data_IF_275201103680
#
_entry.id   IF_275201103680
#
_cell.length_a   1.000
_cell.length_b   1.000
_cell.length_c   1.000
_cell.angle_alpha   90.00
_cell.angle_beta   90.00
_cell.angle_gamma   90.00
#
_symmetry.space_group_name_H-M   'P 1'
#
loop_
_entity.id
_entity.type
_entity.pdbx_description
1 polymer ?
#
# COMPACT_ATOMS: atom_id res chain seq x y z
N UNK A 1 -1.11 0.18 -2.28
CA UNK A 1 -0.91 0.28 -0.75
C UNK A 1 -1.33 0.92 0.49
N UNK A 2 -1.25 0.17 1.59
CA UNK A 2 -2.20 0.68 2.86
C UNK A 2 -1.78 1.24 4.20
N UNK A 3 -2.30 2.22 4.76
CA UNK A 3 -1.55 3.09 5.47
C UNK A 3 -2.20 3.20 6.74
N UNK A 4 -1.69 3.15 7.81
CA UNK A 4 -3.00 3.46 8.88
C UNK A 4 -2.93 4.82 10.01
N UNK A 5 -3.74 4.90 10.02
CA UNK A 5 -4.29 6.62 10.38
C UNK A 5 -5.00 6.74 11.77
N UNK A 6 -5.28 5.56 11.76
CA UNK A 6 -5.23 5.66 13.62
C UNK A 6 -6.45 5.36 13.68
N UNK A 7 -7.65 5.23 15.36
CA UNK A 7 -8.18 4.01 15.62
C UNK A 7 -9.72 4.93 15.64
N UNK A 8 -11.06 4.37 15.37
CA UNK A 8 -11.78 4.99 15.93
C UNK A 8 -12.92 4.45 17.41
N UNK A 9 -12.74 5.55 17.75
CA UNK A 9 -13.74 5.58 19.09
C UNK A 9 -14.88 5.85 18.92
N UNK A 10 -15.39 4.70 19.59
CA UNK A 10 -17.27 5.16 20.16
C UNK A 10 -17.37 4.86 21.49
N UNK A 11 -17.96 5.53 21.94
CA UNK A 11 -18.74 5.22 23.46
C UNK A 11 -17.67 4.87 24.71
N UNK A 12 -15.83 6.03 23.98
CA UNK A 12 -14.87 6.20 25.05
C UNK A 12 -13.93 4.80 25.13
N UNK A 13 -14.45 4.17 23.82
CA UNK A 13 -13.85 2.46 23.58
C UNK A 13 -13.49 2.50 22.57
N UNK A 14 -11.73 2.07 21.94
CA UNK A 14 -11.71 1.83 20.86
C UNK A 14 -12.36 0.66 19.79
N UNK A 15 -12.92 0.89 18.73
CA UNK A 15 -13.61 -0.08 18.17
C UNK A 15 -13.27 -0.39 17.09
N UNK A 16 -12.05 0.12 16.32
CA UNK A 16 -11.53 -0.14 14.94
C UNK A 16 -10.17 0.28 14.58
N UNK A 17 -9.45 -0.03 13.93
CA UNK A 17 -8.05 0.54 13.28
C UNK A 17 -8.51 1.44 11.65
N UNK A 18 -8.37 2.43 11.70
CA UNK A 18 -8.52 3.21 10.60
C UNK A 18 -7.92 3.33 9.80
N UNK A 19 -7.42 2.89 8.18
CA UNK A 19 -6.75 2.55 7.02
C UNK A 19 -6.92 3.45 6.06
N UNK A 20 -6.21 4.18 5.51
CA UNK A 20 -6.52 4.54 4.34
C UNK A 20 -5.58 3.67 3.22
N UNK A 21 -6.09 3.39 2.38
CA UNK A 21 -5.62 2.55 1.41
C UNK A 21 -5.80 3.19 -0.09
N UNK A 22 -4.89 2.98 -1.19
CA UNK A 22 -4.59 3.47 -2.18
C UNK A 22 -4.70 2.11 -3.38
N UNK A 23 -5.60 2.10 -4.10
CA UNK A 23 -5.21 1.28 -5.31
C UNK A 23 -5.01 1.99 -7.02
N UNK A 24 -4.68 1.60 -7.70
CA UNK A 24 -4.30 1.92 -9.14
C UNK A 24 -5.60 3.26 -9.39
N UNK A 25 -6.57 3.00 -9.62
CA UNK A 25 -7.32 4.42 -9.34
C UNK A 25 -8.55 4.96 -8.28
N UNK A 26 -8.00 4.85 -7.25
CA UNK A 26 -9.15 4.95 -5.63
C UNK A 26 -8.20 5.29 -4.76
N UNK A 27 -8.41 6.07 -3.82
CA UNK A 27 -8.03 6.04 -2.58
C UNK A 27 -9.28 5.28 -1.93
N UNK A 28 -9.34 4.72 -0.59
CA UNK A 28 -10.41 3.83 0.22
C UNK A 28 -9.74 4.16 1.15
N UNK A 29 -11.30 4.55 2.15
CA UNK A 29 -10.93 4.62 3.88
C UNK A 29 -11.53 2.82 4.54
N UNK A 30 -10.99 2.42 4.77
CA UNK A 30 -11.58 1.08 5.45
C UNK A 30 -11.05 0.93 7.26
N UNK A 31 -12.59 0.86 8.14
CA UNK A 31 -12.27 0.25 9.01
C UNK A 31 -12.15 -1.63 9.66
N UNK A 32 -10.81 -1.91 9.71
CA UNK A 32 -10.71 -2.89 10.58
C UNK A 32 -11.02 -3.38 11.89
N UNK A 33 -11.86 -4.20 12.24
CA UNK A 33 -11.77 -4.44 13.82
C UNK A 33 -11.06 -5.98 14.31
N UNK A 34 -9.91 -6.14 13.38
CA UNK A 34 -8.94 -7.16 13.55
C UNK A 34 -9.32 -8.13 13.96
N UNK A 35 -10.84 -8.91 13.79
CA UNK A 35 -11.29 -10.07 13.38
C UNK A 35 -10.95 -10.94 12.40
N UNK A 36 -11.07 -12.23 12.27
CA UNK A 36 -10.46 -12.74 10.62
C UNK A 36 -11.78 -13.25 10.50
N UNK A 37 -12.58 -13.37 9.23
CA UNK A 37 -13.04 -14.23 8.76
C UNK A 37 -12.88 -16.02 8.55
N UNK A 38 -13.70 -16.74 8.43
CA UNK A 38 -13.62 -18.23 8.12
C UNK A 38 -12.98 -18.44 6.98
N UNK A 39 -12.96 -17.46 6.07
CA UNK A 39 -12.42 -17.46 4.84
C UNK A 39 -10.30 -17.08 5.09
N UNK A 40 -9.84 -16.66 6.36
CA UNK A 40 -8.51 -16.13 6.73
C UNK A 40 -8.95 -14.78 6.48
N UNK A 41 -9.57 -14.00 5.76
CA UNK A 41 -10.33 -12.87 5.90
C UNK A 41 -10.02 -11.29 6.42
N UNK A 42 -9.62 -10.38 6.98
CA UNK A 42 -10.03 -9.23 7.81
C UNK A 42 -11.43 -9.10 7.83
N UNK A 43 -12.02 -9.02 8.56
CA UNK A 43 -13.67 -7.96 8.43
C UNK A 43 -13.19 -6.68 8.91
N UNK A 44 -13.32 -6.17 7.46
CA UNK A 44 -13.12 -4.29 7.04
C UNK A 44 -14.46 -4.11 6.83
N UNK A 45 -14.69 -2.71 7.55
CA UNK A 45 -15.91 -1.90 6.74
C UNK A 45 -15.12 -0.81 6.02
N UNK A 46 -16.07 -0.98 4.57
CA UNK A 46 -15.32 0.55 4.14
C UNK A 46 -16.68 1.73 4.24
N UNK A 47 -15.20 2.61 5.08
CA UNK A 47 -16.19 4.13 5.24
C UNK A 47 -16.56 4.53 3.47
N UNK A 48 -15.65 4.45 2.72
CA UNK A 48 -15.83 5.26 1.50
C UNK A 48 -14.46 5.05 0.49
N UNK A 49 -15.12 5.66 -1.29
CA UNK A 49 -13.82 5.48 -1.79
C UNK A 49 -13.88 6.81 -2.36
N UNK A 50 -12.66 7.04 -2.74
CA UNK A 50 -12.24 8.80 -3.27
C UNK A 50 -11.44 8.71 -4.27
N UNK A 51 -11.62 9.32 -5.61
CA UNK A 51 -10.97 9.56 -6.87
C UNK A 51 -9.76 10.28 -6.89
N UNK A 52 -9.81 11.11 -5.49
CA UNK A 52 -8.86 11.99 -5.77
C UNK A 52 -8.23 12.27 -3.78
N UNK A 53 -7.11 12.16 -3.40
CA UNK A 53 -6.63 12.07 -2.43
C UNK A 53 -7.05 13.35 -1.30
N UNK A 54 -7.15 14.40 -1.49
CA UNK A 54 -7.62 15.54 -0.85
C UNK A 54 -8.97 15.42 -0.44
N UNK A 55 -9.77 14.59 -1.10
CA UNK A 55 -11.40 14.31 -0.87
C UNK A 55 -11.38 13.28 0.42
N UNK A 56 -10.49 11.98 0.02
CA UNK A 56 -10.23 10.64 0.95
C UNK A 56 -9.57 11.56 2.79
N UNK A 57 -8.59 12.88 2.34
CA UNK A 57 -8.52 13.18 3.64
C UNK A 57 -9.00 13.85 4.56
N UNK A 58 -10.01 14.71 3.28
CA UNK A 58 -10.88 15.56 3.73
C UNK A 58 -11.96 14.99 4.90
N UNK A 59 -12.50 13.64 4.56
CA UNK A 59 -13.50 12.53 4.75
C UNK A 59 -12.89 12.48 5.98
N UNK A 60 -11.29 12.34 6.00
CA UNK A 60 -10.96 11.76 7.66
C UNK A 60 -10.83 12.90 8.65
N UNK A 61 -10.61 13.98 8.07
CA UNK A 61 -10.75 14.77 8.93
C UNK A 61 -11.81 14.89 9.69
N UNK A 62 -12.67 14.86 8.79
CA UNK A 62 -14.45 14.57 9.58
C UNK A 62 -14.59 13.96 10.47
N UNK A 63 -14.22 12.69 10.38
CA UNK A 63 -14.26 11.47 10.88
C UNK A 63 -13.38 12.09 12.38
N UNK A 64 -12.32 12.22 12.42
CA UNK A 64 -11.43 13.14 13.31
C UNK A 64 -12.17 14.04 14.23
N UNK A 65 -12.92 14.77 13.72
CA UNK A 65 -13.85 15.93 14.28
C UNK A 65 -15.12 15.07 14.74
N UNK A 66 -15.55 14.31 14.43
CA UNK A 66 -16.36 14.00 14.66
C UNK A 66 -16.28 12.57 15.80
N UNK A 67 -15.27 12.32 16.03
CA UNK A 67 -14.86 11.97 16.95
C UNK A 67 -14.07 12.69 18.69
N UNK A 68 -13.99 14.00 18.61
CA UNK A 68 -13.33 15.10 19.45
C UNK A 68 -14.25 15.15 20.29
N UNK A 69 -14.10 14.71 21.61
CA UNK A 69 -14.98 14.77 22.92
C UNK A 69 -14.78 16.49 23.34
N UNK A 70 -14.25 17.40 22.62
CA UNK A 70 -13.88 18.51 22.99
C UNK A 70 -15.40 19.37 23.18
N UNK A 71 -15.14 19.72 24.23
CA UNK A 71 -17.15 20.45 24.89
C UNK A 71 -16.68 22.11 24.98
N UNK A 72 -15.96 22.71 24.30
CA UNK A 72 -15.12 23.89 24.01
C UNK A 72 -14.74 24.34 22.57
N UNK A 73 -15.08 25.55 22.19
CA UNK A 73 -14.32 25.62 21.04
C UNK A 73 -13.08 25.58 20.68
N UNK A 74 -12.22 25.96 22.08
CA UNK A 74 -10.76 26.16 22.35
C UNK A 74 -10.61 24.84 22.15
N UNK A 75 -11.27 23.74 22.87
CA UNK A 75 -10.80 22.41 23.05
C UNK A 75 -10.72 21.86 21.35
N UNK A 76 -12.16 22.36 20.14
CA UNK A 76 -12.10 21.85 19.12
C UNK A 76 -10.98 22.36 18.27
N UNK A 77 -10.39 23.65 18.74
CA UNK A 77 -9.61 23.92 18.09
C UNK A 77 -7.91 23.51 18.17
N UNK A 78 -7.87 23.13 19.42
CA UNK A 78 -6.95 22.51 19.51
C UNK A 78 -6.73 21.30 19.13
N UNK A 79 -7.90 20.25 19.28
CA UNK A 79 -7.85 18.89 18.63
C UNK A 79 -7.67 19.25 16.93
N UNK A 80 -8.51 20.26 16.16
CA UNK A 80 -8.02 20.11 14.87
C UNK A 80 -6.72 20.75 14.50
N UNK A 81 -6.14 21.46 15.32
CA UNK A 81 -4.45 21.69 15.01
C UNK A 81 -3.52 20.20 15.41
N UNK A 82 -4.04 19.69 16.18
CA UNK A 82 -3.22 18.12 16.46
C UNK A 82 -3.71 16.75 15.37
N UNK A 83 -5.08 17.53 14.89
CA UNK A 83 -5.41 16.66 13.58
C UNK A 83 -4.64 16.74 12.67
N UNK A 84 -4.12 17.93 11.91
CA UNK A 84 -3.27 18.79 11.47
C UNK A 84 -1.65 17.78 11.15
N UNK A 85 -1.46 18.24 12.50
CA UNK A 85 0.29 17.82 12.83
C UNK A 85 0.21 16.64 12.54
N UNK A 86 -0.73 15.62 13.48
CA UNK A 86 -1.02 13.84 13.16
C UNK A 86 -0.63 13.66 11.02
N UNK A 87 -1.38 14.17 10.64
CA UNK A 87 -2.04 14.13 9.13
C UNK A 87 -0.32 14.53 8.04
N UNK A 88 -0.33 15.88 8.71
CA UNK A 88 0.85 16.10 8.16
C UNK A 88 2.93 15.53 8.47
N UNK A 89 2.33 14.32 9.35
CA UNK A 89 3.65 13.57 9.64
C UNK A 89 3.39 12.21 8.94
N UNK A 90 2.18 11.93 9.04
CA UNK A 90 2.05 10.76 7.88
C UNK A 90 2.38 10.99 6.43
N UNK A 91 1.79 12.00 6.29
CA UNK A 91 1.97 12.42 4.58
C UNK A 91 3.66 12.41 4.81
N UNK A 92 4.32 13.00 5.59
CA UNK A 92 5.93 12.74 5.28
C UNK A 92 6.32 11.10 5.13
N UNK A 93 6.21 10.57 6.15
CA UNK A 93 6.15 8.58 6.35
C UNK A 93 6.06 8.60 5.04
N UNK A 94 4.54 8.39 4.21
CA UNK A 94 4.32 8.84 2.97
C UNK A 94 4.84 8.82 1.78
N UNK A 95 5.29 9.85 1.65
CA UNK A 95 6.02 10.54 0.57
C UNK A 95 8.14 10.02 0.72
N UNK A 96 8.54 9.68 2.04
CA UNK A 96 9.63 9.16 1.97
C UNK A 96 9.84 7.58 1.78
N UNK A 97 8.18 6.65 2.26
CA UNK A 97 8.33 5.42 1.48
C UNK A 97 8.44 5.51 0.09
N UNK A 98 7.58 6.41 -0.14
CA UNK A 98 7.39 5.96 -2.35
C UNK A 98 8.79 6.73 -2.75
N UNK A 99 9.45 7.41 -2.27
CA UNK A 99 11.07 7.65 -2.93
C UNK A 99 11.80 6.71 -2.60
N UNK A 100 11.57 5.52 -1.54
CA UNK A 100 12.22 3.79 -1.24
C UNK A 100 11.29 3.28 -2.27
N UNK A 101 10.64 3.19 -2.32
CA UNK A 101 9.95 2.16 -3.83
C UNK A 101 10.32 2.44 -4.93
N UNK A 102 10.99 3.60 -5.62
CA UNK A 102 11.23 4.20 -6.81
C UNK A 102 12.50 4.20 -6.93
N UNK A 103 13.18 4.23 -5.52
CA UNK A 103 14.41 3.63 -5.80
C UNK A 103 14.98 2.67 -5.65
N UNK A 104 14.23 1.73 -5.12
CA UNK A 104 14.12 0.00 -5.44
C UNK A 104 13.84 -0.05 -7.10
N UNK A 105 12.70 0.00 -7.61
CA UNK A 105 12.28 -0.20 -8.73
C UNK A 105 13.51 0.08 -9.59
N UNK A 106 14.05 1.49 -9.67
CA UNK A 106 15.13 1.79 -10.49
C UNK A 106 16.35 0.38 -10.33
N UNK A 107 16.42 -0.19 -9.13
CA UNK A 107 17.49 -0.71 -8.54
C UNK A 107 17.22 -2.31 -9.29
N UNK A 108 16.44 -2.72 -9.20
CA UNK A 108 15.95 -3.90 -9.95
C UNK A 108 16.29 -3.07 -11.68
N UNK A 109 15.38 -2.57 -12.03
CA UNK A 109 15.54 -2.63 -13.52
C UNK A 109 17.37 -2.80 -13.57
N UNK A 110 18.10 -1.86 -13.54
CA UNK A 110 19.60 -2.02 -13.55
C UNK A 110 19.89 -3.23 -13.40
N UNK A 111 19.37 -4.27 -12.27
CA UNK A 111 19.87 -6.29 -12.28
C UNK A 111 19.26 -6.55 -13.61
N UNK A 112 18.23 -6.35 -13.87
CA UNK A 112 17.60 -7.06 -15.41
C UNK A 112 18.68 -7.57 -15.64
N UNK A 113 18.72 -6.77 -16.64
CA UNK A 113 20.21 -7.30 -17.93
C UNK A 113 21.31 -7.82 -17.54
N UNK A 114 21.32 -7.59 -16.07
CA UNK A 114 22.68 -8.36 -15.57
C UNK A 114 22.52 -9.78 -15.49
N UNK A 115 21.02 -10.37 -15.24
CA UNK A 115 20.55 -11.31 -15.09
C UNK A 115 20.78 -11.82 -16.33
N UNK A 116 20.07 -11.43 -17.98
CA UNK A 116 19.68 -11.78 -18.83
C UNK A 116 20.82 -12.22 -19.61
N UNK A 117 21.99 -11.39 -19.63
CA UNK A 117 23.11 -11.43 -19.61
C UNK A 117 23.52 -12.99 -19.38
N UNK A 118 23.65 -13.27 -18.19
CA UNK A 118 24.40 -14.31 -17.49
C UNK A 118 23.62 -15.12 -17.72
N UNK A 119 22.50 -15.27 -18.43
CA UNK A 119 21.56 -16.42 -18.19
C UNK A 119 21.75 -16.57 -20.55
N UNK A 120 21.74 -15.94 -21.11
CA UNK A 120 22.32 -15.68 -22.66
C UNK A 120 23.90 -16.26 -22.56
N UNK A 121 24.46 -16.22 -21.76
CA UNK A 121 25.70 -16.53 -21.89
C UNK A 121 26.21 -18.23 -21.54
N UNK A 122 25.22 -18.79 -20.31
CA UNK A 122 25.31 -19.95 -19.94
C UNK A 122 24.19 -20.82 -21.10
N UNK A 123 23.26 -20.17 -21.64
CA UNK A 123 22.42 -20.85 -23.09
C UNK A 123 23.78 -21.12 -24.01
N UNK A 124 24.20 -19.82 -24.52
CA UNK A 124 25.55 -20.19 -25.41
C UNK A 124 26.15 -21.20 -25.31
N UNK A 125 27.17 -21.12 -23.72
CA UNK A 125 27.75 -21.96 -23.56
C UNK A 125 27.48 -23.63 -23.63
N UNK A 126 26.65 -23.76 -23.20
CA UNK A 126 25.30 -25.25 -23.45
C UNK A 126 25.42 -25.42 -25.24
N UNK A 127 24.79 -24.47 -25.80
CA UNK A 127 24.60 -24.89 -27.09
C UNK A 127 25.88 -25.22 -27.43
N UNK A 128 27.14 -24.89 -27.66
CA UNK A 128 28.64 -24.65 -28.06
C UNK A 128 29.22 -26.03 -27.10
N UNK A 129 28.63 -26.68 -26.12
CA UNK A 129 29.28 -27.60 -25.46
C UNK A 129 28.70 -29.66 -25.55
N UNK A 130 27.61 -28.85 -26.05
CA UNK A 130 26.53 -29.91 -25.91
C UNK A 130 25.16 -29.73 -27.12
N UNK A 131 25.69 -30.05 -28.32
CA UNK A 131 24.87 -29.84 -29.56
C UNK A 131 24.15 -30.95 -29.83
N UNK A 132 24.24 -31.73 -29.37
CA UNK A 132 22.49 -32.68 -29.31
C UNK A 132 21.21 -32.72 -28.25
N UNK A 133 21.41 -31.66 -27.61
CA UNK A 133 20.29 -30.50 -27.00
C UNK A 133 19.49 -30.30 -28.33
N UNK A 134 20.03 -29.39 -28.87
CA UNK A 134 19.13 -28.94 -30.19
C UNK A 134 18.92 -29.60 -30.81
N UNK A 135 18.58 -31.21 -31.47
CA UNK A 135 18.03 -31.66 -32.33
C UNK A 135 16.60 -32.51 -31.69
N UNK A 136 16.10 -32.53 -30.56
CA UNK A 136 15.25 -33.17 -29.85
C UNK A 136 13.81 -32.58 -30.39
N UNK A 137 13.91 -31.40 -30.79
CA UNK A 137 12.31 -30.74 -31.62
C UNK A 137 12.12 -30.81 -32.93
N UNK A 138 12.88 -31.03 -33.53
CA UNK A 138 12.40 -31.33 -35.32
C UNK A 138 12.00 -32.98 -34.97
N UNK A 139 12.25 -33.78 -34.38
CA UNK A 139 11.91 -35.48 -34.50
C UNK A 139 10.19 -35.19 -34.06
N UNK A 140 9.43 -34.20 -33.10
CA UNK A 140 8.37 -34.39 -32.68
C UNK A 140 7.12 -33.82 -33.51
N UNK A 141 7.49 -33.61 -34.80
CA UNK A 141 6.68 -33.13 -35.61
C UNK A 141 6.71 -33.33 -36.91
N UNK A 142 6.58 -35.48 -37.02
CA UNK A 142 6.85 -36.13 -37.76
C UNK A 142 5.88 -37.30 -37.37
#
# INVERSE_FOLDING_TARGET
MKVFIGETIADGEVKGKLFLESDSMQFIIREYNGKVSEKGVEISKNIGYFTDIKSALNRLIRIKIMQSEATTLTGLHEDIARIEADIESKLTEFTSAERKLSALEEAIRDYEPMFDSSAQGLVAWIESTCPWIGEKEADARG
#
